data_IF_858437830489
#
_entry.id   IF_858437830489
#
_cell.length_a   1.000
_cell.length_b   1.000
_cell.length_c   1.000
_cell.angle_alpha   90.00
_cell.angle_beta   90.00
_cell.angle_gamma   90.00
#
_symmetry.space_group_name_H-M   'P 1'
#
loop_
_entity.id
_entity.type
_entity.pdbx_description
1 polymer ?
#
# COMPACT_ATOMS: atom_id res chain seq x y z
N UNK A 1 -1.69 -6.34 2.57
CA UNK A 1 -1.98 -5.72 3.42
C UNK A 1 -3.15 -6.05 3.04
N UNK A 2 -4.13 -5.72 4.50
CA UNK A 2 -5.57 -5.82 4.86
C UNK A 2 -6.10 -6.07 6.39
N UNK A 3 -5.40 -4.78 6.62
CA UNK A 3 -5.51 -3.94 7.99
C UNK A 3 -5.67 -2.25 7.13
N UNK A 4 -6.86 -1.82 8.67
CA UNK A 4 -6.48 0.09 8.24
C UNK A 4 -5.84 0.63 9.08
N UNK A 5 -5.26 1.66 8.88
CA UNK A 5 -4.48 2.58 9.27
C UNK A 5 -4.47 2.40 11.23
N UNK A 6 -5.76 2.09 11.50
CA UNK A 6 -6.21 1.56 13.12
C UNK A 6 -6.20 0.48 13.27
N UNK A 7 -5.70 -0.57 12.55
CA UNK A 7 -5.85 -1.99 12.66
C UNK A 7 -6.96 -2.60 12.92
N UNK A 8 -7.31 -2.04 12.37
CA UNK A 8 -8.96 -3.31 12.70
C UNK A 8 -8.63 -4.05 11.22
N UNK A 9 -9.56 -5.38 10.90
CA UNK A 9 -8.99 -6.10 9.95
C UNK A 9 -10.07 -5.60 8.70
N UNK A 10 -9.55 -5.85 7.83
CA UNK A 10 -10.31 -6.24 6.77
C UNK A 10 -11.77 -7.07 6.39
N UNK A 11 -12.97 -6.48 5.60
CA UNK A 11 -14.28 -7.95 5.94
C UNK A 11 -13.41 -7.96 3.96
N UNK A 12 -13.69 -9.16 3.99
CA UNK A 12 -13.79 -9.54 2.09
C UNK A 12 -14.48 -9.02 1.22
N UNK A 13 -14.07 -8.42 0.31
CA UNK A 13 -15.01 -7.68 -0.83
C UNK A 13 -15.97 -8.64 -1.79
N UNK A 14 -15.71 -10.06 -1.18
CA UNK A 14 -16.73 -11.17 -1.55
C UNK A 14 -18.47 -11.33 -0.04
N UNK A 15 -17.81 -10.90 0.84
CA UNK A 15 -18.65 -10.75 1.70
C UNK A 15 -19.69 -9.56 1.96
N UNK A 16 -20.78 -10.19 2.65
CA UNK A 16 -21.97 -8.99 2.73
C UNK A 16 -22.17 -9.05 3.96
N UNK A 17 -21.34 -9.06 4.95
CA UNK A 17 -21.09 -9.03 6.60
C UNK A 17 -19.97 -8.67 7.08
N UNK A 18 -19.86 -8.02 8.45
CA UNK A 18 -20.83 -6.69 8.35
C UNK A 18 -21.46 -6.16 8.09
N UNK A 19 -20.51 -5.30 6.87
CA UNK A 19 -21.27 -4.68 6.28
C UNK A 19 -21.79 -5.11 4.82
N UNK A 20 -23.17 -4.41 4.80
CA UNK A 20 -23.64 -4.87 3.05
C UNK A 20 -23.11 -3.71 2.03
N UNK A 21 -22.72 -4.03 1.12
CA UNK A 21 -22.27 -2.95 -0.22
C UNK A 21 -22.16 -3.34 -1.58
N UNK A 22 -22.05 -2.79 -2.62
CA UNK A 22 -22.49 -2.38 -4.24
C UNK A 22 -21.15 -2.90 -4.41
N UNK A 23 -19.82 -2.67 -4.02
CA UNK A 23 -18.19 -2.87 -4.42
C UNK A 23 -17.88 -4.52 -4.60
N UNK A 24 -18.92 -4.85 -5.49
CA UNK A 24 -18.04 -6.48 -5.91
C UNK A 24 -17.67 -6.91 -6.89
N UNK A 25 -16.57 -7.76 -7.42
CA UNK A 25 -16.21 -8.28 -8.55
C UNK A 25 -17.45 -8.12 -9.87
N UNK A 26 -18.47 -7.97 -10.19
CA UNK A 26 -18.98 -8.40 -10.82
C UNK A 26 -19.81 -6.49 -11.08
N UNK A 27 -19.51 -5.78 -9.93
CA UNK A 27 -19.88 -4.41 -10.61
C UNK A 27 -18.34 -3.56 -10.95
N UNK A 28 -17.26 -4.22 -10.26
CA UNK A 28 -15.53 -4.17 -10.88
C UNK A 28 -14.98 -5.10 -10.87
N UNK A 29 -15.13 -5.49 -11.94
CA UNK A 29 -14.46 -6.68 -12.59
C UNK A 29 -12.60 -5.96 -12.60
N UNK A 30 -12.43 -5.38 -12.75
CA UNK A 30 -10.94 -4.62 -13.23
C UNK A 30 -10.29 -3.91 -12.24
N UNK A 31 -11.09 -4.12 -10.58
CA UNK A 31 -10.77 -3.28 -9.61
C UNK A 31 -9.70 -4.45 -8.75
N UNK A 32 -9.73 -5.32 -8.86
CA UNK A 32 -8.73 -6.49 -8.28
C UNK A 32 -9.41 -7.17 -6.67
N UNK A 33 -10.75 -7.18 -6.65
CA UNK A 33 -11.52 -7.04 -5.30
C UNK A 33 -11.35 -8.73 -4.76
N UNK A 34 -10.10 -9.07 -4.46
CA UNK A 34 -9.89 -10.35 -4.14
C UNK A 34 -9.27 -10.06 -2.56
N UNK A 35 -9.88 -11.35 -2.03
CA UNK A 35 -9.88 -11.41 -0.43
C UNK A 35 -10.57 -10.56 0.10
N UNK A 36 -9.68 -10.04 1.33
CA UNK A 36 -9.73 -8.58 1.99
C UNK A 36 -8.72 -7.52 1.97
N UNK A 37 -8.17 -7.56 0.94
CA UNK A 37 -6.80 -6.77 0.42
C UNK A 37 -6.95 -5.35 0.35
N UNK A 38 -6.91 -4.23 0.68
CA UNK A 38 -7.04 -2.88 0.56
C UNK A 38 -6.93 -2.58 -0.85
N UNK A 39 -8.01 -2.15 -1.05
CA UNK A 39 -8.53 -1.17 -2.80
C UNK A 39 -9.16 0.23 -2.90
N UNK A 40 -8.76 0.76 -4.75
CA UNK A 40 -9.29 1.62 -4.69
C UNK A 40 -10.00 1.68 -5.98
N UNK A 41 -11.42 1.40 -5.63
CA UNK A 41 -12.41 0.95 -6.37
C UNK A 41 -13.42 1.85 -7.15
N UNK A 42 -12.80 3.05 -6.27
CA UNK A 42 -14.39 3.98 -6.82
C UNK A 42 -12.79 5.76 -6.77
N UNK A 43 -11.71 5.65 -7.03
CA UNK A 43 -10.83 6.58 -7.60
C UNK A 43 -10.97 7.63 -5.74
N UNK A 44 -10.70 6.77 -4.33
CA UNK A 44 -10.35 7.69 -3.63
C UNK A 44 -9.30 7.91 -3.20
N UNK A 45 -8.69 9.14 -2.50
CA UNK A 45 -7.61 9.48 -1.71
C UNK A 45 -6.37 8.29 -1.59
N UNK A 46 -6.69 7.34 -1.19
CA UNK A 46 -5.86 5.96 -0.64
C UNK A 46 -6.75 5.02 -1.16
N UNK A 47 -6.05 3.77 -0.59
CA UNK A 47 -6.96 2.49 -0.84
C UNK A 47 -7.30 2.54 0.77
N UNK A 48 -8.54 1.34 0.46
CA UNK A 48 -9.35 1.31 1.64
C UNK A 48 -9.77 -0.27 1.80
N UNK A 49 -10.62 -0.17 2.82
CA UNK A 49 -11.62 -2.01 2.98
C UNK A 49 -12.39 -1.58 3.74
N UNK A 50 -13.78 -2.02 3.75
CA UNK A 50 -14.39 -2.45 4.90
C UNK A 50 -14.15 -3.35 5.65
N UNK A 51 -14.70 -2.41 6.77
CA UNK A 51 -13.77 -3.65 8.28
C UNK A 51 -14.75 -4.25 8.89
N UNK A 52 -14.47 -5.45 9.87
CA UNK A 52 -15.08 -6.76 10.50
C UNK A 52 -16.06 -6.27 11.56
N UNK A 53 -15.72 -4.84 11.96
CA UNK A 53 -16.03 -4.30 13.06
C UNK A 53 -17.40 -3.52 12.80
N UNK A 54 -18.38 -3.78 13.44
CA UNK A 54 -19.79 -3.52 12.52
C UNK A 54 -19.96 -2.27 13.14
N UNK A 55 -18.98 -1.27 13.86
CA UNK A 55 -19.20 0.25 14.29
C UNK A 55 -18.55 0.44 13.35
N UNK A 56 -17.53 0.33 12.96
CA UNK A 56 -16.92 1.19 11.39
C UNK A 56 -17.03 0.62 10.03
N UNK A 57 -17.90 0.76 8.96
CA UNK A 57 -17.94 0.13 7.81
C UNK A 57 -16.96 0.18 7.15
N UNK A 58 -16.08 1.46 6.86
CA UNK A 58 -14.75 1.16 6.10
C UNK A 58 -13.77 1.88 6.95
N UNK A 59 -12.47 1.92 6.63
CA UNK A 59 -11.61 2.68 6.61
C UNK A 59 -9.96 3.03 5.65
N UNK A 60 -9.69 3.78 5.58
CA UNK A 60 -8.30 3.89 5.06
C UNK A 60 -7.04 2.87 5.57
N UNK A 61 -6.08 2.33 4.61
CA UNK A 61 -4.94 1.32 4.88
C UNK A 61 -4.26 2.41 5.17
N UNK A 62 -2.89 1.96 5.71
CA UNK A 62 -1.78 2.74 5.72
C UNK A 62 -1.14 2.13 4.77
N UNK A 63 -1.39 2.35 3.55
CA UNK A 63 -0.18 1.57 2.32
C UNK A 63 0.65 2.89 2.02
N UNK A 64 2.00 3.59 2.18
CA UNK A 64 2.61 4.25 1.93
C UNK A 64 2.65 4.16 0.15
N UNK A 65 2.96 5.28 -0.19
CA UNK A 65 3.30 5.92 -1.19
C UNK A 65 4.19 5.36 -1.75
N UNK A 66 4.63 5.40 -2.94
CA UNK A 66 6.03 4.85 -3.70
C UNK A 66 7.45 5.35 -3.66
N UNK A 67 7.08 6.61 -3.56
CA UNK A 67 7.70 7.73 -3.23
C UNK A 67 8.24 8.07 -1.60
N UNK A 68 7.51 7.47 -0.83
CA UNK A 68 7.69 7.61 0.80
C UNK A 68 9.09 6.48 0.82
N UNK A 69 9.12 5.33 -0.09
CA UNK A 69 10.14 4.64 0.13
C UNK A 69 11.15 4.62 -0.34
N UNK A 70 11.57 6.00 -0.68
CA UNK A 70 12.70 6.94 -1.42
C UNK A 70 13.04 7.56 -0.16
N UNK A 71 13.76 7.15 0.82
CA UNK A 71 14.72 7.87 1.92
C UNK A 71 15.68 8.80 1.73
N UNK A 72 15.36 10.09 1.54
CA UNK A 72 16.53 11.06 0.80
C UNK A 72 17.54 11.48 2.09
N UNK A 73 18.54 11.50 2.65
CA UNK A 73 19.49 12.21 3.31
C UNK A 73 20.00 13.35 3.19
N UNK A 74 20.00 14.09 3.87
CA UNK A 74 20.55 15.29 3.70
C UNK A 74 22.00 15.36 4.58
N UNK A 75 23.08 15.60 3.52
CA UNK A 75 24.29 15.10 4.27
C UNK A 75 24.63 16.68 4.65
N UNK A 76 25.34 16.66 5.62
CA UNK A 76 25.46 18.36 6.20
C UNK A 76 26.96 19.20 5.42
N UNK A 77 27.28 18.40 4.41
CA UNK A 77 28.41 19.14 3.59
C UNK A 77 28.37 19.30 2.16
N UNK A 78 27.30 18.69 1.89
CA UNK A 78 27.01 19.01 0.23
C UNK A 78 25.38 19.54 0.26
N UNK A 79 25.04 20.13 -0.91
CA UNK A 79 24.05 20.46 -1.61
C UNK A 79 22.52 19.76 -2.61
N UNK A 80 23.49 18.65 -2.40
CA UNK A 80 22.99 17.14 -2.88
C UNK A 80 22.44 16.31 -1.68
N UNK A 81 21.19 15.83 -1.92
CA UNK A 81 20.41 14.89 -1.04
C UNK A 81 20.74 13.45 -1.74
N UNK A 82 21.16 12.62 -0.88
CA UNK A 82 21.32 11.12 -0.92
C UNK A 82 19.96 10.15 -0.78
N UNK A 83 19.49 9.70 -1.88
CA UNK A 83 18.21 8.65 -1.51
C UNK A 83 18.49 7.79 -1.98
N UNK A 84 17.80 6.76 -0.96
CA UNK A 84 18.50 5.08 -0.91
C UNK A 84 16.83 4.74 -1.29
N UNK A 85 16.23 3.93 -1.56
CA UNK A 85 15.47 2.81 -1.84
C UNK A 85 14.78 2.26 -0.55
N UNK A 86 14.55 1.95 0.04
CA UNK A 86 14.56 1.31 1.34
C UNK A 86 14.00 -0.62 1.18
N UNK A 87 14.39 -1.39 1.15
CA UNK A 87 13.80 -2.85 0.91
C UNK A 87 12.84 -2.70 1.18
N UNK A 88 11.32 -2.62 0.59
CA UNK A 88 10.28 -2.68 1.07
C UNK A 88 10.13 -4.06 2.35
N UNK A 89 9.88 -3.96 3.63
CA UNK A 89 9.64 -4.57 4.92
C UNK A 89 8.27 -5.63 4.50
N UNK A 90 8.02 -6.76 3.29
CA UNK A 90 7.34 -7.93 3.17
C UNK A 90 7.57 -8.83 2.88
N UNK A 91 8.46 -10.15 3.89
CA UNK A 91 9.34 -11.08 3.30
C UNK A 91 10.84 -10.99 3.15
N UNK A 92 11.76 -11.58 4.38
CA UNK A 92 12.87 -11.89 4.53
C UNK A 92 13.28 -12.74 3.31
N UNK A 93 14.88 -12.52 2.63
CA UNK A 93 14.87 -13.08 1.42
C UNK A 93 14.27 -13.25 0.12
N UNK A 94 15.25 -12.39 -1.16
CA UNK A 94 16.55 -12.99 -1.54
C UNK A 94 16.92 -12.05 -2.69
N UNK A 95 18.31 -12.00 -2.44
CA UNK A 95 19.84 -11.72 -3.51
C UNK A 95 19.56 -10.49 -3.58
N UNK A 96 21.35 -10.33 -2.77
CA UNK A 96 21.78 -8.75 -3.48
C UNK A 96 21.80 -9.60 -4.85
N UNK A 97 21.74 -8.34 -5.94
CA UNK A 97 22.79 -8.81 -7.21
C UNK A 97 23.24 -7.46 -7.83
N UNK A 98 24.16 -6.84 -7.28
CA UNK A 98 25.38 -6.47 -8.13
C UNK A 98 25.19 -4.52 -7.93
N UNK A 99 25.86 -3.88 -7.50
CA UNK A 99 25.75 -2.47 -7.66
C UNK A 99 26.17 -1.96 -9.13
N UNK A 100 25.64 -1.61 -10.17
CA UNK A 100 26.10 -0.41 -10.66
C UNK A 100 25.79 0.78 -10.27
N UNK A 101 26.73 1.65 -9.48
CA UNK A 101 27.31 3.08 -9.98
C UNK A 101 27.23 3.21 -11.34
N UNK A 102 26.70 4.19 -12.20
CA UNK A 102 26.32 4.71 -13.42
C UNK A 102 26.55 6.16 -12.84
N UNK A 103 27.99 6.55 -12.47
CA UNK A 103 28.46 8.07 -13.11
C UNK A 103 28.22 7.75 -14.16
N UNK A 104 27.02 8.98 -14.42
CA UNK A 104 27.32 9.68 -15.86
C UNK A 104 28.00 10.68 -16.32
N UNK A 105 29.40 10.42 -16.63
CA UNK A 105 30.04 11.35 -16.85
C UNK A 105 29.86 11.66 -18.26
N UNK A 106 29.42 13.27 -18.53
CA UNK A 106 30.05 14.30 -19.38
C UNK A 106 29.15 15.80 -18.69
#
# INVERSE_FOLDING_TARGET
MSETEFGKTCQRWDSQTPHKHSRTVAQYPDKGLKENYCRNPDQSSKPWCYTTNPSTRWNYCPIPKCEDYIQCEKLPLTSFEICFHLPNTLSTEWWVSEYTLRAKVR
#
